data_IF_921039943206
#
_entry.id   IF_921039943206
#
_cell.length_a   1.000
_cell.length_b   1.000
_cell.length_c   1.000
_cell.angle_alpha   90.00
_cell.angle_beta   90.00
_cell.angle_gamma   90.00
#
_symmetry.space_group_name_H-M   'P 1'
#
loop_
_entity.id
_entity.type
_entity.pdbx_description
1 polymer ?
#
# COMPACT_ATOMS: atom_id res chain seq x y z
N UNK A 1 -23.85 -33.81 -29.75
CA UNK A 1 -24.09 -34.01 -28.29
C UNK A 1 -22.73 -34.91 -28.49
N UNK A 2 -21.15 -34.76 -28.11
CA UNK A 2 -20.29 -35.62 -28.06
C UNK A 2 -19.98 -36.30 -26.41
N UNK A 3 -20.28 -36.99 -25.92
CA UNK A 3 -19.89 -37.84 -25.14
C UNK A 3 -18.37 -38.35 -25.33
N UNK A 4 -18.01 -37.92 -24.86
CA UNK A 4 -16.32 -38.26 -24.34
C UNK A 4 -16.32 -39.35 -23.78
N UNK A 5 -15.77 -40.45 -24.00
CA UNK A 5 -15.48 -41.93 -23.43
C UNK A 5 -14.23 -41.75 -22.98
N UNK A 6 -14.09 -41.70 -21.69
CA UNK A 6 -13.18 -41.59 -20.87
C UNK A 6 -12.78 -43.49 -20.70
N UNK A 7 -11.82 -43.32 -21.53
CA UNK A 7 -11.08 -44.89 -21.53
C UNK A 7 -10.10 -45.19 -20.00
N UNK A 8 -10.94 -46.03 -19.75
CA UNK A 8 -10.23 -46.39 -18.00
C UNK A 8 -9.35 -47.55 -18.20
N UNK A 9 -7.81 -46.92 -18.49
CA UNK A 9 -6.81 -48.35 -18.55
C UNK A 9 -6.60 -48.59 -17.24
N UNK A 10 -7.58 -50.13 -17.20
CA UNK A 10 -7.08 -51.28 -15.95
C UNK A 10 -5.73 -52.07 -16.27
N UNK A 11 -4.69 -51.43 -15.77
CA UNK A 11 -3.40 -51.78 -16.00
C UNK A 11 -3.67 -52.82 -14.22
N UNK A 12 -3.67 -54.08 -14.77
CA UNK A 12 -3.39 -54.93 -13.46
C UNK A 12 -1.95 -55.64 -13.52
N UNK A 13 -1.57 -54.80 -12.43
CA UNK A 13 0.02 -54.91 -12.33
C UNK A 13 0.05 -54.88 -10.44
N UNK A 14 0.20 -56.69 -10.70
CA UNK A 14 0.78 -57.23 -9.25
C UNK A 14 1.56 -56.18 -8.44
N UNK A 15 1.06 -55.00 -8.20
CA UNK A 15 2.02 -53.68 -7.63
C UNK A 15 2.03 -53.92 -6.16
N UNK A 16 3.23 -55.03 -5.52
CA UNK A 16 2.98 -55.13 -3.73
C UNK A 16 2.61 -53.71 -3.28
N UNK A 17 1.02 -53.98 -2.51
CA UNK A 17 0.39 -52.94 -1.81
C UNK A 17 1.53 -52.18 -0.46
N UNK A 18 1.83 -50.80 -0.67
CA UNK A 18 2.51 -50.58 0.02
C UNK A 18 2.19 -50.52 1.59
N UNK A 19 2.81 -50.73 2.20
CA UNK A 19 2.33 -51.12 3.67
C UNK A 19 2.71 -49.97 4.90
N UNK A 20 2.67 -48.94 4.17
CA UNK A 20 3.18 -47.40 4.64
C UNK A 20 2.55 -46.57 3.82
N UNK A 21 1.84 -45.84 4.55
CA UNK A 21 1.34 -44.51 4.46
C UNK A 21 2.14 -43.55 4.83
N UNK A 22 2.50 -42.61 3.35
CA UNK A 22 3.69 -41.26 3.62
C UNK A 22 2.42 -40.39 3.78
N UNK A 23 2.51 -39.13 4.56
CA UNK A 23 2.32 -38.03 4.56
C UNK A 23 2.72 -37.47 3.57
N UNK A 24 2.09 -36.17 2.44
CA UNK A 24 2.22 -35.26 2.24
C UNK A 24 3.30 -33.76 2.96
N UNK A 25 3.81 -33.39 2.22
CA UNK A 25 4.24 -31.94 3.30
C UNK A 25 3.47 -31.30 2.79
N UNK A 26 3.16 -30.33 3.76
CA UNK A 26 2.36 -28.99 4.05
C UNK A 26 3.01 -27.73 3.00
N UNK A 27 2.48 -27.35 1.79
CA UNK A 27 2.97 -26.29 1.38
C UNK A 27 2.80 -25.31 2.08
N UNK A 28 3.53 -24.17 2.47
CA UNK A 28 3.07 -22.80 2.37
C UNK A 28 2.99 -21.91 1.51
N UNK A 29 1.84 -21.14 1.43
CA UNK A 29 1.43 -20.42 0.96
C UNK A 29 1.55 -18.87 1.58
N UNK A 30 1.35 -17.92 0.73
CA UNK A 30 1.52 -16.65 0.87
C UNK A 30 -0.04 -16.24 1.33
N UNK A 31 -0.38 -15.52 1.87
CA UNK A 31 -1.84 -15.31 2.17
C UNK A 31 -2.56 -14.50 0.83
N UNK A 32 -1.89 -13.87 -0.12
CA UNK A 32 -2.41 -13.61 -0.97
C UNK A 32 -2.21 -14.50 -2.87
N UNK A 33 -1.50 -15.65 -2.64
CA UNK A 33 -0.95 -16.69 -3.65
C UNK A 33 -2.06 -16.89 -4.29
N UNK A 34 -3.29 -17.21 -3.77
CA UNK A 34 -4.35 -17.59 -5.15
C UNK A 34 -4.62 -16.68 -5.77
N UNK A 35 -4.80 -15.01 -4.69
CA UNK A 35 -5.20 -14.10 -5.82
C UNK A 35 -4.42 -13.98 -6.97
N UNK A 36 -3.14 -13.63 -6.80
CA UNK A 36 -1.91 -13.72 -7.64
C UNK A 36 -2.01 -14.83 -8.04
N UNK A 37 -2.26 -16.29 -8.35
CA UNK A 37 -2.39 -17.13 -9.35
C UNK A 37 -3.38 -17.20 -10.24
N UNK A 38 -4.93 -16.55 -9.53
CA UNK A 38 -5.71 -15.62 -10.63
C UNK A 38 -6.02 -15.24 -11.95
N UNK A 39 -5.31 -14.09 -11.18
CA UNK A 39 -5.13 -12.93 -11.74
C UNK A 39 -3.89 -13.34 -12.96
N UNK A 40 -2.98 -13.94 -12.74
CA UNK A 40 -1.93 -14.59 -13.99
C UNK A 40 -2.73 -15.50 -15.12
N UNK A 41 -3.79 -16.18 -14.43
CA UNK A 41 -4.27 -16.74 -15.19
C UNK A 41 -5.24 -16.57 -16.46
N UNK A 42 -5.82 -15.15 -16.24
CA UNK A 42 -6.47 -14.16 -17.40
C UNK A 42 -5.84 -12.76 -17.93
N UNK A 43 -6.24 -12.96 -19.03
CA UNK A 43 -5.34 -11.95 -19.71
C UNK A 43 -6.67 -10.33 -19.49
N UNK A 44 -5.88 -9.63 -20.01
CA UNK A 44 -6.74 -8.35 -20.09
C UNK A 44 -7.20 -7.99 -21.24
N UNK A 45 -8.67 -7.56 -21.09
CA UNK A 45 -9.54 -7.29 -21.91
C UNK A 45 -9.62 -6.16 -22.33
N UNK A 46 -9.91 -5.76 -23.01
CA UNK A 46 -10.08 -5.14 -24.55
C UNK A 46 -11.11 -4.11 -24.72
N UNK A 47 -12.51 -4.93 -24.43
CA UNK A 47 -13.36 -4.20 -25.09
C UNK A 47 -13.92 -3.51 -23.74
N UNK A 48 -13.68 -3.88 -22.70
CA UNK A 48 -14.54 -3.33 -21.37
C UNK A 48 -13.57 -2.33 -20.60
N UNK A 49 -14.05 -0.99 -19.89
CA UNK A 49 -13.72 0.14 -19.11
C UNK A 49 -12.62 -0.40 -17.98
N UNK A 50 -11.66 -0.14 -17.71
CA UNK A 50 -11.02 -0.29 -16.60
C UNK A 50 -11.34 -0.95 -15.16
N UNK A 51 -11.70 -1.34 -14.08
CA UNK A 51 -12.46 -1.62 -13.00
C UNK A 51 -12.61 -0.33 -12.29
N UNK A 52 -11.67 0.62 -12.93
CA UNK A 52 -11.15 1.61 -11.71
C UNK A 52 -12.61 2.66 -11.64
N UNK A 53 -13.65 2.13 -12.80
CA UNK A 53 -13.93 3.20 -13.53
C UNK A 53 -15.41 2.45 -13.44
N UNK A 54 -16.67 3.42 -13.00
CA UNK A 54 -17.91 2.41 -13.17
C UNK A 54 -18.60 1.84 -14.79
N UNK A 55 -18.93 1.11 -14.69
CA UNK A 55 -19.44 0.21 -15.64
C UNK A 55 -20.56 0.35 -15.94
N UNK A 56 -20.76 2.36 -16.31
CA UNK A 56 -22.21 2.44 -16.65
C UNK A 56 -21.87 3.78 -17.93
N UNK A 57 -23.05 3.18 -19.34
CA UNK A 57 -23.32 4.27 -20.25
C UNK A 57 -22.44 5.84 -20.34
N UNK A 58 -23.36 6.23 -18.81
CA UNK A 58 -22.74 7.86 -18.75
C UNK A 58 -21.39 7.95 -17.63
N UNK A 59 -21.22 7.43 -17.04
CA UNK A 59 -19.90 7.34 -16.24
C UNK A 59 -19.14 6.85 -16.75
N UNK A 60 -18.69 5.90 -17.66
CA UNK A 60 -17.60 5.73 -18.51
C UNK A 60 -16.64 6.59 -19.42
N UNK A 61 -15.46 6.92 -19.02
CA UNK A 61 -14.69 8.35 -19.65
C UNK A 61 -14.52 7.60 -21.26
N UNK A 62 -15.17 9.04 -22.13
CA UNK A 62 -14.51 8.55 -23.56
C UNK A 62 -13.27 9.17 -23.49
N UNK A 63 -12.50 10.29 -23.01
CA UNK A 63 -11.48 10.85 -23.16
C UNK A 63 -10.23 10.45 -22.29
N UNK A 64 -8.68 10.42 -22.58
CA UNK A 64 -7.95 10.15 -21.62
C UNK A 64 -7.80 11.94 -20.60
N UNK A 65 -8.70 12.74 -20.83
CA UNK A 65 -8.61 14.04 -20.07
C UNK A 65 -9.39 13.48 -19.00
N UNK A 66 -11.16 13.12 -19.75
CA UNK A 66 -11.80 12.57 -18.70
C UNK A 66 -11.62 11.56 -17.69
N UNK A 67 -10.88 10.47 -17.97
CA UNK A 67 -10.37 9.13 -16.99
C UNK A 67 -9.51 10.20 -15.86
N UNK A 68 -8.44 11.17 -16.26
CA UNK A 68 -8.04 11.98 -15.37
C UNK A 68 -8.91 12.69 -14.57
N UNK A 69 -9.59 13.22 -14.86
CA UNK A 69 -10.44 13.97 -14.37
C UNK A 69 -11.20 13.60 -13.17
N UNK A 70 -11.94 12.23 -13.64
CA UNK A 70 -12.70 11.55 -12.79
C UNK A 70 -12.15 10.93 -11.55
N UNK A 71 -10.74 10.11 -11.87
CA UNK A 71 -9.71 9.44 -10.88
C UNK A 71 -9.39 10.68 -9.60
N UNK A 72 -8.96 11.96 -10.16
CA UNK A 72 -8.32 12.66 -9.49
C UNK A 72 -9.47 13.36 -8.74
N UNK A 73 -10.90 13.25 -9.37
CA UNK A 73 -12.01 13.95 -8.59
C UNK A 73 -11.97 12.14 -7.09
N UNK A 74 -12.03 11.28 -7.67
CA UNK A 74 -12.41 10.36 -6.57
C UNK A 74 -11.22 9.97 -5.61
N UNK A 75 -9.90 10.45 -6.27
CA UNK A 75 -8.61 10.75 -4.94
C UNK A 75 -9.15 11.88 -4.16
N UNK A 76 -9.24 13.20 -4.41
CA UNK A 76 -9.67 14.43 -4.01
C UNK A 76 -10.59 13.99 -2.69
N UNK A 77 -12.18 13.33 -3.40
CA UNK A 77 -13.24 12.91 -2.47
C UNK A 77 -12.44 12.25 -1.15
N UNK A 78 -11.52 10.90 -1.90
CA UNK A 78 -10.42 9.96 -0.72
C UNK A 78 -10.40 11.06 0.34
N UNK A 79 -9.41 12.08 -0.13
CA UNK A 79 -8.79 12.92 1.33
C UNK A 79 -9.79 13.91 1.89
N UNK A 80 -10.73 14.44 1.48
CA UNK A 80 -11.47 15.37 1.84
C UNK A 80 -12.20 14.53 3.01
N UNK A 81 -12.65 13.06 2.67
CA UNK A 81 -13.14 12.24 3.84
C UNK A 81 -12.33 11.76 5.22
N UNK A 82 -11.49 12.05 4.40
CA UNK A 82 -10.10 11.27 5.31
C UNK A 82 -9.64 12.31 5.90
N UNK A 83 -9.75 13.84 5.80
CA UNK A 83 -9.78 15.03 6.75
C UNK A 83 -11.13 15.04 7.75
N UNK A 84 -12.29 14.57 7.18
CA UNK A 84 -13.32 14.95 8.43
C UNK A 84 -13.03 13.81 9.58
N UNK A 85 -13.10 12.55 9.08
CA UNK A 85 -12.55 11.23 9.83
C UNK A 85 -11.27 11.71 10.72
N UNK A 86 -10.44 12.79 10.41
CA UNK A 86 -8.97 13.04 11.00
C UNK A 86 -9.83 14.32 12.19
N UNK A 87 -10.63 14.58 11.88
CA UNK A 87 -11.16 16.46 12.25
C UNK A 87 -12.02 15.86 13.83
N UNK A 88 -12.71 15.14 13.36
CA UNK A 88 -14.10 14.01 14.21
C UNK A 88 -13.60 13.11 14.49
N UNK A 89 -12.66 12.56 15.04
CA UNK A 89 -11.95 11.24 15.75
C UNK A 89 -13.04 10.65 16.19
N UNK A 90 -13.88 11.48 16.95
CA UNK A 90 -15.21 11.34 18.54
C UNK A 90 -15.93 10.57 17.45
N UNK A 91 -16.67 10.56 16.12
CA UNK A 91 -17.39 9.87 15.70
C UNK A 91 -17.25 8.79 15.17
N UNK A 92 -16.20 8.62 14.91
CA UNK A 92 -15.46 7.18 14.51
C UNK A 92 -14.80 5.86 15.15
N UNK A 93 -14.82 5.84 16.26
CA UNK A 93 -14.75 5.29 17.48
C UNK A 93 -14.95 3.43 17.61
N UNK A 94 -16.15 3.50 16.85
CA UNK A 94 -16.97 2.30 17.08
C UNK A 94 -16.14 1.29 16.13
N UNK A 95 -15.85 -0.03 16.86
CA UNK A 95 -15.25 -0.79 16.08
C UNK A 95 -15.59 -2.43 16.41
N UNK A 96 -15.74 -3.33 14.90
CA UNK A 96 -17.07 -4.12 14.93
C UNK A 96 -15.91 -5.58 14.30
N UNK A 97 -14.45 -5.05 13.57
CA UNK A 97 -13.80 -5.91 13.39
C UNK A 97 -13.37 -7.04 14.11
N UNK A 98 -12.93 -8.24 13.97
CA UNK A 98 -12.13 -8.70 14.91
C UNK A 98 -11.50 -9.98 13.83
N UNK A 99 -10.09 -8.93 13.31
CA UNK A 99 -9.15 -8.42 13.88
C UNK A 99 -9.51 -7.33 14.22
N UNK A 100 -8.91 -6.21 14.61
CA UNK A 100 -9.00 -4.60 14.38
C UNK A 100 -8.54 -4.15 13.42
N UNK A 101 -8.64 -3.23 11.92
CA UNK A 101 -8.03 -2.79 11.19
C UNK A 101 -7.74 -1.19 11.16
N UNK A 102 -6.37 -0.79 12.34
CA UNK A 102 -5.79 0.58 11.97
C UNK A 102 -5.76 1.61 10.72
N UNK A 103 -5.99 0.61 9.59
CA UNK A 103 -5.81 2.09 8.82
C UNK A 103 -7.41 2.54 8.53
N UNK A 104 -8.61 1.78 9.07
CA UNK A 104 -9.30 2.55 8.84
C UNK A 104 -10.07 3.54 10.03
N UNK A 105 -8.87 4.09 11.17
CA UNK A 105 -9.48 4.59 12.21
C UNK A 105 -8.50 5.69 12.40
N UNK A 106 -8.72 7.48 12.67
CA UNK A 106 -8.24 8.41 12.26
C UNK A 106 -6.81 8.12 12.54
N UNK A 107 -6.12 9.20 11.74
CA UNK A 107 -4.83 8.98 12.24
C UNK A 107 -4.29 10.25 13.33
N UNK A 108 -3.10 9.61 14.05
CA UNK A 108 -2.72 9.89 15.26
C UNK A 108 -2.67 11.29 15.66
N UNK A 109 -3.28 12.36 15.96
CA UNK A 109 -2.54 13.74 15.87
C UNK A 109 -2.13 13.83 17.54
N UNK A 110 -0.64 13.88 17.52
CA UNK A 110 -0.17 13.79 18.69
C UNK A 110 -0.21 15.37 19.46
N UNK A 111 -0.90 15.18 20.75
CA UNK A 111 -1.60 15.99 21.06
C UNK A 111 -0.20 16.37 21.65
N UNK A 112 -0.30 17.97 22.44
CA UNK A 112 0.42 18.99 23.04
C UNK A 112 1.60 18.43 23.84
N UNK A 113 0.76 18.14 25.27
CA UNK A 113 0.76 17.15 25.91
C UNK A 113 1.95 16.55 25.94
N UNK A 114 2.03 15.21 24.91
CA UNK A 114 2.98 14.71 24.58
C UNK A 114 4.29 14.95 24.30
N UNK A 115 4.46 16.42 24.27
CA UNK A 115 5.47 16.83 24.13
C UNK A 115 6.18 17.58 25.60
N UNK A 116 5.13 17.58 26.92
CA UNK A 116 5.87 18.12 27.67
C UNK A 116 6.80 17.04 28.46
N UNK A 117 6.30 15.95 28.47
CA UNK A 117 7.34 14.68 29.00
C UNK A 117 7.89 13.59 28.13
N UNK A 118 8.79 14.39 27.18
CA UNK A 118 9.52 13.59 25.98
C UNK A 118 9.92 12.38 26.42
N UNK A 119 10.03 10.97 25.54
CA UNK A 119 10.25 9.84 26.11
C UNK A 119 10.85 9.41 24.61
N UNK A 120 11.84 8.21 24.88
CA UNK A 120 12.25 7.70 23.88
C UNK A 120 11.47 6.69 22.73
N UNK A 121 10.46 6.20 23.21
CA UNK A 121 9.22 5.84 23.20
C UNK A 121 8.68 6.68 22.14
N UNK A 122 8.41 7.51 22.37
CA UNK A 122 7.67 9.04 21.83
C UNK A 122 8.66 9.14 20.32
N UNK A 123 9.73 8.76 20.68
CA UNK A 123 10.23 9.08 19.29
C UNK A 123 10.21 8.06 18.17
N UNK A 124 10.54 6.65 18.65
CA UNK A 124 10.43 6.27 17.66
C UNK A 124 8.53 5.82 17.30
N UNK A 125 7.45 6.31 17.97
CA UNK A 125 6.62 6.41 17.53
C UNK A 125 6.11 7.20 16.32
N UNK A 126 7.26 7.93 16.73
CA UNK A 126 7.23 9.32 15.23
C UNK A 126 7.90 9.13 13.71
N UNK A 127 9.15 8.49 14.55
CA UNK A 127 9.56 7.64 13.53
C UNK A 127 8.82 6.79 12.60
N UNK A 128 8.06 5.83 13.28
CA UNK A 128 7.09 5.08 12.35
C UNK A 128 6.26 6.10 12.17
N UNK A 129 5.36 6.85 12.05
CA UNK A 129 4.75 7.53 11.50
C UNK A 129 5.26 7.83 10.49
N UNK A 130 6.43 8.84 10.29
CA UNK A 130 7.58 9.50 9.44
C UNK A 130 6.80 10.66 9.98
N UNK A 131 7.20 11.08 10.96
CA UNK A 131 6.56 12.57 11.35
C UNK A 131 8.44 12.96 11.87
N UNK A 132 9.07 12.98 10.91
CA UNK A 132 10.40 13.08 10.88
C UNK A 132 10.54 14.84 11.55
N UNK A 133 10.10 16.40 11.06
CA UNK A 133 10.33 17.40 11.85
C UNK A 133 9.89 17.75 13.45
N UNK A 134 8.84 16.96 13.44
CA UNK A 134 8.11 16.38 15.06
C UNK A 134 9.41 15.63 16.12
N UNK A 135 9.72 14.65 14.70
CA UNK A 135 10.43 13.81 16.11
C UNK A 135 11.91 14.95 16.24
N UNK A 136 12.44 15.41 15.54
CA UNK A 136 13.65 15.92 15.32
C UNK A 136 13.50 17.44 16.80
N UNK A 137 12.42 18.00 16.66
CA UNK A 137 11.78 18.75 17.75
C UNK A 137 11.73 18.22 19.63
N UNK A 138 11.07 16.96 19.01
CA UNK A 138 11.12 16.10 20.74
C UNK A 138 12.65 15.94 20.70
N UNK A 139 13.37 15.73 20.10
CA UNK A 139 14.76 15.35 20.41
C UNK A 139 15.58 16.42 20.80
N UNK A 140 15.52 17.39 20.41
CA UNK A 140 15.97 18.80 20.72
C UNK A 140 14.98 19.15 22.52
N UNK A 141 14.15 18.98 22.46
CA UNK A 141 13.63 19.01 24.41
C UNK A 141 13.78 17.80 25.09
N UNK A 142 14.11 16.33 24.33
CA UNK A 142 15.24 15.70 25.11
C UNK A 142 16.20 15.94 25.93
N UNK A 143 17.09 17.01 24.82
CA UNK A 143 18.79 17.46 25.20
C UNK A 143 18.61 18.17 26.34
N UNK A 144 17.50 19.42 26.34
CA UNK A 144 17.12 20.46 27.14
C UNK A 144 16.65 19.79 28.54
N UNK A 145 16.11 19.10 28.69
CA UNK A 145 15.44 18.00 29.87
C UNK A 145 16.87 17.18 30.15
N UNK A 146 17.75 16.64 29.42
CA UNK A 146 18.62 15.62 30.38
C UNK A 146 18.49 14.00 30.21
N UNK A 147 17.46 13.83 28.77
CA UNK A 147 16.87 12.44 29.38
C UNK A 147 18.05 11.97 28.41
N UNK A 148 18.66 10.63 28.85
CA UNK A 148 19.37 9.81 28.09
C UNK A 148 18.90 8.86 27.01
N UNK A 149 18.62 9.72 26.00
CA UNK A 149 18.72 8.77 24.49
C UNK A 149 19.79 7.50 24.35
N UNK A 150 19.14 6.39 23.58
CA UNK A 150 19.80 5.26 23.49
C UNK A 150 20.64 5.30 21.65
N UNK A 151 21.65 5.17 21.38
CA UNK A 151 22.51 5.40 20.58
C UNK A 151 22.13 5.45 19.62
N UNK A 152 21.33 4.16 19.65
CA UNK A 152 20.58 3.21 18.42
C UNK A 152 19.14 4.12 18.00
N UNK A 153 18.54 4.78 18.74
CA UNK A 153 17.66 5.47 18.46
C UNK A 153 18.30 6.69 17.84
N UNK A 154 19.40 7.00 18.32
CA UNK A 154 20.06 8.55 17.76
C UNK A 154 20.13 8.36 16.20
N UNK A 155 20.80 7.42 15.47
CA UNK A 155 21.73 7.00 14.35
C UNK A 155 20.22 6.77 13.85
N UNK A 156 19.39 5.88 14.08
CA UNK A 156 17.93 5.83 13.38
C UNK A 156 17.57 7.24 13.28
N UNK A 157 17.31 8.04 13.73
CA UNK A 157 16.59 9.18 13.75
C UNK A 157 17.58 9.97 12.51
N UNK A 158 18.66 9.93 13.10
CA UNK A 158 19.65 10.54 11.80
C UNK A 158 19.67 10.16 10.16
N UNK A 159 19.65 8.68 10.04
CA UNK A 159 19.38 8.14 8.92
C UNK A 159 17.87 8.35 8.12
N UNK A 160 16.82 8.78 9.33
CA UNK A 160 16.12 9.39 8.24
C UNK A 160 15.87 10.53 7.44
N UNK A 161 16.95 11.32 8.63
CA UNK A 161 17.03 12.91 8.38
C UNK A 161 17.94 12.62 7.02
N UNK A 162 18.50 11.96 6.92
CA UNK A 162 19.77 12.32 5.61
C UNK A 162 18.50 11.92 4.43
N UNK A 163 18.10 10.35 4.84
CA UNK A 163 16.77 10.17 3.60
C UNK A 163 16.05 11.16 3.50
N UNK A 164 15.55 11.84 4.27
CA UNK A 164 14.56 13.06 3.91
C UNK A 164 14.27 14.04 3.19
N UNK A 165 16.04 14.44 3.87
CA UNK A 165 16.58 15.99 3.71
C UNK A 165 16.03 16.64 5.05
N UNK A 166 15.77 16.41 5.85
CA UNK A 166 15.37 16.97 6.72
C UNK A 166 13.47 17.57 6.62
N UNK A 167 12.94 16.88 5.84
CA UNK A 167 11.51 16.98 5.57
C UNK A 167 11.03 15.57 5.78
N UNK A 168 9.15 15.56 6.03
CA UNK A 168 8.30 14.48 6.39
C UNK A 168 8.09 14.28 4.86
N UNK A 169 8.37 13.09 4.53
CA UNK A 169 7.83 12.43 3.51
C UNK A 169 6.78 12.41 3.16
N UNK A 170 6.07 12.72 2.08
CA UNK A 170 4.94 13.01 0.97
C UNK A 170 3.99 11.75 1.88
N UNK A 171 2.96 11.90 2.59
CA UNK A 171 2.05 10.73 2.62
C UNK A 171 1.32 10.09 1.54
N UNK A 172 1.25 8.83 1.80
CA UNK A 172 0.81 7.77 0.66
C UNK A 172 0.27 8.73 -0.22
N UNK A 173 -0.46 8.22 -1.72
CA UNK A 173 -1.03 8.63 -2.50
C UNK A 173 -2.22 7.54 -2.66
N UNK A 174 -3.30 8.39 -2.77
CA UNK A 174 -4.23 7.13 -3.44
C UNK A 174 -3.64 6.71 -4.49
N UNK A 175 -4.14 5.23 -4.40
CA UNK A 175 -3.89 4.29 -5.90
C UNK A 175 -4.12 4.88 -7.03
N UNK A 176 -5.28 5.87 -7.47
CA UNK A 176 -5.61 6.50 -8.40
C UNK A 176 -4.89 7.64 -8.63
N UNK A 177 -3.83 8.43 -7.86
CA UNK A 177 -3.28 9.55 -8.55
C UNK A 177 -2.15 8.05 -8.38
N UNK A 178 -1.37 7.52 -7.62
CA UNK A 178 -0.10 7.29 -7.70
C UNK A 178 -0.12 6.46 -9.39
N UNK A 179 -0.87 5.52 -10.13
CA UNK A 179 -0.93 5.69 -11.17
C UNK A 179 -1.09 6.68 -12.35
N UNK A 180 -1.52 7.40 -11.92
CA UNK A 180 -1.12 8.84 -13.06
C UNK A 180 0.15 9.28 -12.90
N UNK A 181 0.68 9.20 -11.77
CA UNK A 181 1.77 10.14 -11.65
C UNK A 181 2.67 8.87 -12.05
N UNK A 182 2.71 8.03 -12.19
CA UNK A 182 3.78 6.69 -12.66
C UNK A 182 3.59 7.19 -14.57
N UNK A 183 2.45 7.13 -14.94
CA UNK A 183 2.08 7.25 -16.08
C UNK A 183 3.03 8.68 -16.48
N UNK A 184 2.77 9.47 -16.48
CA UNK A 184 3.41 11.32 -16.51
C UNK A 184 4.75 10.56 -16.38
N UNK A 185 5.48 9.82 -15.60
CA UNK A 185 7.03 10.15 -15.30
C UNK A 185 7.56 9.36 -16.47
N UNK A 186 6.93 8.00 -17.25
CA UNK A 186 7.14 7.23 -17.81
C UNK A 186 6.42 8.18 -19.47
N UNK A 187 5.66 8.72 -19.14
CA UNK A 187 5.87 9.78 -20.39
C UNK A 187 7.04 10.87 -21.14
N UNK A 188 7.22 11.21 -19.58
CA UNK A 188 8.31 12.33 -19.58
C UNK A 188 9.84 11.68 -19.89
N UNK A 189 9.81 10.45 -19.51
CA UNK A 189 10.99 10.00 -19.64
C UNK A 189 11.30 9.48 -21.03
N UNK A 190 10.05 9.31 -21.85
CA UNK A 190 9.89 8.73 -23.37
C UNK A 190 10.30 10.01 -23.93
N UNK A 191 9.84 10.82 -23.54
CA UNK A 191 10.12 12.26 -24.45
C UNK A 191 11.79 12.86 -24.40
N UNK A 192 12.38 12.32 -23.27
CA UNK A 192 13.87 12.78 -22.73
C UNK A 192 14.82 11.90 -23.85
N UNK A 193 14.17 11.00 -24.01
CA UNK A 193 14.82 9.92 -24.58
C UNK A 193 14.59 10.27 -26.40
N UNK A 194 13.53 10.32 -26.47
CA UNK A 194 13.53 11.31 -28.10
C UNK A 194 14.09 12.18 -28.36
N UNK A 195 14.13 13.45 -28.09
CA UNK A 195 15.32 14.22 -27.87
C UNK A 195 16.93 13.95 -27.57
N UNK A 196 17.23 12.92 -26.74
CA UNK A 196 18.70 12.81 -27.31
C UNK A 196 18.49 11.69 -28.25
N UNK A 197 18.01 11.17 -29.53
CA UNK A 197 18.05 10.23 -30.56
C UNK A 197 18.34 11.50 -31.38
N UNK A 198 17.77 12.74 -31.12
CA UNK A 198 18.10 13.55 -32.44
C UNK A 198 19.00 14.68 -32.56
N UNK A 199 19.90 14.65 -31.30
CA UNK A 199 21.20 14.64 -31.37
C UNK A 199 22.48 13.88 -31.80
N UNK A 200 22.30 14.11 -32.94
CA UNK A 200 23.63 13.30 -33.78
C UNK A 200 23.34 13.95 -35.97
#
# INVERSE_FOLDING_TARGET
MFLRIFNRCASTATASRPTSFTFPQRLNRSPTAILESLNSCVQTDGGNPAYIFMDDPFLIPTSGHEKRQLALSKASGKKAARWIIDRYSYAFFHDVAAPSIPSYFPSYTFDEKEFIEPDETTLYKLMNWNKITKAYEIYKKCLENNVDISTTCKYALFDLLCIYNSENPMDTLPPEEDWYRRELNETNQSGNNKLQKFVY
#
